data_IF_436754618749
#
_entry.id   IF_436754618749
#
_cell.length_a   1.000
_cell.length_b   1.000
_cell.length_c   1.000
_cell.angle_alpha   90.00
_cell.angle_beta   90.00
_cell.angle_gamma   90.00
#
_symmetry.space_group_name_H-M   'P 1'
#
loop_
_entity.id
_entity.type
_entity.pdbx_description
1 polymer ?
#
# COMPACT_ATOMS: atom_id res chain seq x y z
N UNK A 1 -8.19 -15.28 -8.72
CA UNK A 1 -7.46 -14.66 -9.09
C UNK A 1 -6.68 -14.35 -8.28
N UNK A 2 -5.47 -14.14 -8.02
CA UNK A 2 -4.88 -13.02 -6.90
C UNK A 2 -3.34 -12.09 -7.80
N UNK A 3 -2.95 -11.38 -7.02
CA UNK A 3 -1.63 -10.13 -7.69
C UNK A 3 -0.38 -11.67 -7.23
N UNK A 4 -0.28 -12.08 -8.73
CA UNK A 4 1.37 -13.16 -8.66
C UNK A 4 2.64 -12.01 -8.61
N UNK A 5 2.38 -10.81 -9.36
CA UNK A 5 3.93 -10.22 -10.05
C UNK A 5 3.93 -9.39 -8.47
N UNK A 6 5.60 -8.72 -8.78
CA UNK A 6 5.68 -7.86 -7.89
C UNK A 6 6.38 -8.49 -6.82
N UNK A 7 7.33 -8.02 -5.97
CA UNK A 7 8.68 -8.29 -5.15
C UNK A 7 8.07 -7.76 -3.57
N UNK A 8 7.15 -8.39 -2.77
CA UNK A 8 7.20 -7.60 -1.68
C UNK A 8 8.86 -7.36 -0.99
N UNK A 9 8.43 -6.11 -0.31
CA UNK A 9 10.00 -6.14 0.68
C UNK A 9 9.16 -5.27 2.51
N UNK A 10 9.19 -6.09 3.51
CA UNK A 10 9.15 -5.12 4.49
C UNK A 10 10.04 -3.82 5.26
N UNK A 11 9.78 -3.15 5.72
CA UNK A 11 10.57 -1.64 5.56
C UNK A 11 10.93 -1.91 7.29
N UNK A 12 11.94 -1.49 7.39
CA UNK A 12 12.72 -1.38 9.00
C UNK A 12 13.16 -0.07 9.45
N UNK A 13 13.37 0.39 10.66
CA UNK A 13 14.05 1.03 11.39
C UNK A 13 14.82 0.97 11.99
N UNK A 14 14.62 2.01 12.90
CA UNK A 14 15.56 1.28 14.19
C UNK A 14 15.58 1.13 15.51
N UNK A 15 14.02 1.13 15.38
CA UNK A 15 12.81 0.51 16.39
C UNK A 15 12.51 -0.92 16.13
N UNK A 16 12.52 -1.31 14.75
CA UNK A 16 12.01 -2.13 13.99
C UNK A 16 11.47 -2.27 12.73
N UNK A 17 10.28 -3.09 12.67
CA UNK A 17 9.57 -3.55 11.40
C UNK A 17 8.42 -1.98 11.44
N UNK A 18 8.21 -1.19 10.37
CA UNK A 18 7.55 -0.09 10.35
C UNK A 18 6.07 -0.44 10.01
N UNK A 19 5.37 -1.64 10.27
CA UNK A 19 4.13 -1.82 9.86
C UNK A 19 3.88 -2.30 8.03
N UNK A 20 4.69 -1.46 7.34
CA UNK A 20 4.53 -1.02 6.11
C UNK A 20 5.39 -2.09 5.06
N UNK A 21 4.53 -2.20 4.16
CA UNK A 21 5.43 -3.53 2.48
C UNK A 21 5.70 -2.59 1.63
N UNK A 22 6.12 -2.75 0.95
CA UNK A 22 6.62 -1.85 -0.73
C UNK A 22 6.32 -3.33 -1.26
N UNK A 23 5.91 -3.29 -2.15
CA UNK A 23 5.74 -4.04 -3.42
C UNK A 23 6.53 -3.09 -4.73
N UNK A 24 7.59 -4.23 -5.03
CA UNK A 24 8.29 -3.44 -6.31
C UNK A 24 7.61 -4.69 -7.81
N UNK A 25 7.68 -3.84 -8.39
CA UNK A 25 6.75 -4.60 -9.78
C UNK A 25 8.34 -4.15 -10.65
N UNK A 26 7.99 -4.96 -12.00
CA UNK A 26 8.80 -4.76 -13.07
C UNK A 26 9.22 -3.24 -13.77
N UNK A 27 9.95 -3.16 -14.06
CA UNK A 27 10.47 -1.70 -14.30
C UNK A 27 10.23 -1.27 -15.94
N UNK A 28 8.88 -1.74 -16.48
CA UNK A 28 8.30 -1.84 -17.81
C UNK A 28 6.70 -1.07 -17.77
N UNK A 29 6.11 -1.03 -18.79
CA UNK A 29 4.60 -0.75 -18.94
C UNK A 29 4.04 -1.54 -17.97
N UNK A 30 4.46 -3.25 -17.92
CA UNK A 30 3.29 -4.16 -17.70
C UNK A 30 3.48 -3.90 -16.00
N UNK A 31 4.36 -3.51 -15.46
CA UNK A 31 4.61 -3.59 -13.97
C UNK A 31 4.13 -2.35 -14.02
N UNK A 32 3.57 -1.14 -14.03
CA UNK A 32 3.23 -0.16 -13.68
C UNK A 32 1.72 -0.82 -13.83
N UNK A 33 1.39 -1.54 -14.65
CA UNK A 33 0.04 -1.81 -15.05
C UNK A 33 -0.59 -2.62 -13.85
N UNK A 34 -0.14 -3.33 -13.41
CA UNK A 34 0.26 -4.20 -12.46
C UNK A 34 0.27 -3.64 -10.85
N UNK A 35 0.63 -2.79 -10.84
CA UNK A 35 0.80 -1.75 -9.73
C UNK A 35 -0.60 -0.74 -9.81
N UNK A 36 -0.93 -0.08 -10.49
CA UNK A 36 -2.36 0.09 -11.01
C UNK A 36 -3.33 -0.93 -10.53
N UNK A 37 -2.97 -1.68 -10.95
CA UNK A 37 -4.27 -2.90 -10.38
C UNK A 37 -4.11 -3.58 -9.10
N UNK A 38 -3.25 -3.43 -8.57
CA UNK A 38 -3.19 -3.92 -7.39
C UNK A 38 -3.57 -2.25 -6.10
N UNK A 39 -3.41 -1.07 -6.40
CA UNK A 39 -4.19 -0.01 -5.88
C UNK A 39 -5.07 0.32 -6.43
N UNK A 40 -6.26 0.24 -7.35
CA UNK A 40 -7.75 -0.42 -7.79
C UNK A 40 -8.05 -1.40 -6.78
N UNK A 41 -7.28 -2.28 -5.89
CA UNK A 41 -8.18 -3.61 -5.68
C UNK A 41 -7.96 -2.79 -4.03
N UNK A 42 -7.58 -2.05 -3.50
CA UNK A 42 -7.21 -1.65 -2.29
C UNK A 42 -8.44 -0.56 -2.43
N UNK A 43 -8.78 0.48 -3.46
CA UNK A 43 -9.81 1.46 -3.14
C UNK A 43 -11.08 0.73 -3.75
N UNK A 44 -11.09 -0.31 -4.17
CA UNK A 44 -12.51 -0.95 -4.17
C UNK A 44 -13.00 -1.76 -3.25
N UNK A 45 -12.37 -2.28 -2.03
CA UNK A 45 -12.41 -2.36 -0.85
C UNK A 45 -12.52 -1.12 -0.21
N UNK A 46 -12.42 -0.12 -0.53
CA UNK A 46 -12.60 1.45 1.10
C UNK A 46 -11.04 1.48 1.62
N UNK A 47 -10.07 0.58 1.16
CA UNK A 47 -9.04 0.59 1.58
C UNK A 47 -7.96 1.59 0.90
N UNK A 48 -7.78 1.89 -0.05
CA UNK A 48 -7.14 3.17 -0.50
C UNK A 48 -6.53 4.28 0.62
N UNK A 49 -5.85 5.18 -0.12
CA UNK A 49 -4.75 6.26 0.30
C UNK A 49 -6.07 7.01 1.44
N UNK A 50 -7.08 7.56 0.55
CA UNK A 50 -8.19 8.35 1.39
C UNK A 50 -8.39 7.64 2.57
N UNK A 51 -8.64 6.67 2.51
CA UNK A 51 -8.96 5.68 3.89
C UNK A 51 -8.35 5.82 4.63
N UNK A 52 -6.92 5.83 4.63
CA UNK A 52 -6.23 5.52 5.14
C UNK A 52 -5.96 7.05 6.20
N UNK A 53 -5.43 7.63 5.46
CA UNK A 53 -5.68 9.07 5.81
C UNK A 53 -6.76 9.74 6.49
N UNK A 54 -7.65 8.78 6.77
CA UNK A 54 -8.82 9.28 7.18
C UNK A 54 -8.70 8.69 8.77
N UNK A 55 -8.13 7.56 8.38
CA UNK A 55 -8.07 6.31 9.87
C UNK A 55 -6.66 6.85 10.51
N UNK A 56 -5.42 7.37 9.81
CA UNK A 56 -4.41 7.54 10.22
C UNK A 56 -4.31 8.96 11.63
N UNK A 57 -5.49 9.64 11.18
CA UNK A 57 -5.25 10.44 12.07
C UNK A 57 -6.38 9.96 13.59
N UNK A 58 -6.82 9.38 13.22
CA UNK A 58 -7.40 8.83 14.37
C UNK A 58 -6.71 7.52 15.39
N UNK A 59 -5.66 7.10 14.47
CA UNK A 59 -4.72 6.41 14.97
C UNK A 59 -3.94 6.60 16.43
N UNK A 60 -4.40 5.83 17.41
CA UNK A 60 -3.54 6.29 18.83
C UNK A 60 -3.08 5.05 18.83
N UNK A 61 -1.61 4.71 18.91
CA UNK A 61 -1.35 3.49 19.30
C UNK A 61 -1.55 2.79 20.42
N UNK A 62 -2.32 1.79 20.80
CA UNK A 62 -3.15 1.43 21.98
C UNK A 62 -3.26 -0.17 21.99
N UNK A 63 -2.61 -0.28 23.25
CA UNK A 63 -2.33 -2.31 23.58
C UNK A 63 -3.65 -2.90 22.96
N UNK A 64 -4.57 -2.22 22.50
CA UNK A 64 -5.94 -2.98 21.72
C UNK A 64 -5.97 -2.98 20.28
N UNK A 65 -5.84 -2.58 19.10
CA UNK A 65 -5.53 -2.42 18.00
C UNK A 65 -6.50 -3.67 17.87
N UNK A 66 -6.33 -4.82 18.36
CA UNK A 66 -7.44 -6.03 17.98
C UNK A 66 -8.63 -5.77 18.04
N UNK A 67 -9.14 -4.98 18.63
CA UNK A 67 -10.84 -4.75 18.74
C UNK A 67 -11.24 -3.33 17.76
N UNK A 68 -10.23 -2.64 17.13
CA UNK A 68 -10.69 -1.65 16.51
C UNK A 68 -11.18 -2.17 14.96
N UNK A 69 -11.94 -1.95 14.68
CA UNK A 69 -12.94 -2.37 13.44
C UNK A 69 -12.15 -1.77 12.15
N UNK A 70 -10.95 -0.72 11.94
CA UNK A 70 -11.22 -0.23 10.52
C UNK A 70 -9.60 -1.53 10.69
N UNK A 71 -8.74 -2.12 11.77
CA UNK A 71 -7.65 -2.54 11.28
C UNK A 71 -7.95 -4.19 11.56
N UNK A 72 -9.33 -4.71 11.89
CA UNK A 72 -9.45 -5.78 12.17
C UNK A 72 -10.81 -5.74 11.53
N UNK A 73 -11.06 -7.05 10.85
CA UNK A 73 -12.24 -7.81 10.56
C UNK A 73 -12.38 -9.02 11.25
N UNK A 74 -13.40 -9.30 11.59
CA UNK A 74 -14.16 -11.06 11.65
C UNK A 74 -14.25 -11.69 10.46
N UNK A 75 -13.99 -12.62 10.10
CA UNK A 75 -14.43 -13.46 9.50
C UNK A 75 -15.24 -14.48 9.63
N UNK A 76 -16.69 -14.02 9.60
CA UNK A 76 -17.88 -14.61 10.53
C UNK A 76 -17.97 -16.30 9.37
N UNK A 77 -17.42 -16.62 8.66
CA UNK A 77 -17.57 -17.86 8.08
C UNK A 77 -16.28 -18.96 8.78
N UNK A 78 -15.06 -18.63 9.19
CA UNK A 78 -14.44 -19.20 9.64
C UNK A 78 -14.17 -19.03 11.41
N UNK A 79 -14.63 -17.99 12.07
CA UNK A 79 -14.36 -17.56 13.37
C UNK A 79 -12.83 -16.90 13.82
N UNK A 80 -12.34 -16.52 12.57
CA UNK A 80 -11.07 -15.78 12.68
C UNK A 80 -11.03 -14.28 12.72
N UNK A 81 -9.76 -13.61 13.34
CA UNK A 81 -9.42 -11.77 13.35
C UNK A 81 -8.39 -12.02 12.14
N UNK A 82 -8.97 -11.10 10.64
CA UNK A 82 -8.37 -10.84 9.84
C UNK A 82 -7.53 -9.01 9.96
N UNK A 83 -6.93 -8.90 9.45
CA UNK A 83 -5.95 -7.99 9.68
C UNK A 83 -6.42 -7.23 8.00
N UNK A 84 -6.92 -5.56 8.60
CA UNK A 84 -7.28 -5.52 7.34
C UNK A 84 -6.03 -4.41 6.51
N UNK A 85 -5.91 -4.49 5.54
CA UNK A 85 -4.83 -3.62 5.13
C UNK A 85 -5.06 -3.04 4.01
N UNK A 86 -3.91 -2.11 4.00
CA UNK A 86 -4.51 -0.32 3.33
C UNK A 86 -3.39 -0.44 2.07
N UNK A 87 -4.01 0.00 0.88
CA UNK A 87 -2.72 -0.40 0.01
C UNK A 87 -2.93 0.95 -0.96
N UNK A 88 -1.87 1.55 -1.48
CA UNK A 88 -1.94 2.41 -2.97
C UNK A 88 -1.14 2.73 -4.05
N UNK A 89 -0.74 3.33 -4.46
CA UNK A 89 0.50 3.39 -5.23
C UNK A 89 1.47 4.72 -4.82
N UNK A 90 2.68 3.90 -4.80
CA UNK A 90 3.47 5.08 -4.04
C UNK A 90 3.70 6.44 -4.59
N UNK A 91 3.65 7.15 -3.67
CA UNK A 91 4.10 8.82 -4.18
C UNK A 91 5.21 9.33 -3.51
N UNK A 92 6.13 10.92 -4.06
CA UNK A 92 6.80 11.30 -4.04
C UNK A 92 7.15 10.93 -2.35
N UNK A 93 6.33 11.86 -1.61
CA UNK A 93 6.11 11.81 0.27
C UNK A 93 6.48 9.95 0.51
N UNK A 94 6.76 9.21 0.06
CA UNK A 94 6.92 7.81 0.60
C UNK A 94 8.04 7.14 0.54
N UNK A 95 8.88 8.04 -0.56
CA UNK A 95 10.12 7.82 -1.07
C UNK A 95 11.04 8.38 0.53
N UNK A 96 10.82 9.31 1.58
CA UNK A 96 11.60 9.56 2.87
C UNK A 96 11.16 8.13 3.94
N UNK A 97 10.22 7.63 3.61
CA UNK A 97 9.86 6.20 4.05
C UNK A 97 10.44 4.66 3.53
N UNK A 98 11.38 5.36 2.30
CA UNK A 98 11.95 3.78 1.73
C UNK A 98 13.34 3.96 1.76
N UNK A 99 14.15 2.44 1.96
CA UNK A 99 15.41 2.51 1.84
C UNK A 99 16.25 2.80 0.87
N UNK A 100 17.26 3.47 1.13
CA UNK A 100 18.20 3.94 -0.04
C UNK A 100 18.10 3.35 -1.18
N UNK A 101 18.34 1.91 -1.35
CA UNK A 101 18.70 1.07 -2.87
C UNK A 101 17.09 1.34 -3.32
N UNK A 102 16.00 1.17 -2.70
CA UNK A 102 14.86 1.71 -3.45
C UNK A 102 14.69 2.77 -3.68
N UNK A 103 14.70 3.57 -2.75
CA UNK A 103 14.82 5.40 -3.28
C UNK A 103 15.57 5.34 -4.96
N UNK A 104 16.81 5.16 -5.14
CA UNK A 104 17.80 5.37 -6.68
C UNK A 104 16.67 4.41 -7.50
N UNK A 105 16.29 3.60 -7.68
CA UNK A 105 15.55 2.81 -8.21
C UNK A 105 14.20 3.15 -8.73
N UNK A 106 13.46 4.17 -8.43
CA UNK A 106 12.40 4.32 -8.64
C UNK A 106 12.56 5.79 -9.54
N UNK A 107 10.99 5.29 -11.12
CA UNK A 107 10.72 6.30 -11.42
C UNK A 107 9.58 7.16 -10.87
N UNK A 108 9.18 8.43 -11.40
CA UNK A 108 8.26 9.19 -10.60
C UNK A 108 8.24 9.56 -11.64
N UNK A 109 6.18 9.33 -12.08
CA UNK A 109 5.46 9.54 -13.27
C UNK A 109 4.31 10.36 -13.11
N UNK A 110 4.28 11.74 -13.57
CA UNK A 110 2.30 12.25 -13.80
C UNK A 110 0.95 11.16 -14.10
N UNK A 111 0.71 10.99 -13.10
CA UNK A 111 -0.48 10.64 -13.02
C UNK A 111 -1.47 11.11 -14.04
N UNK A 112 -1.50 12.10 -14.44
CA UNK A 112 -2.38 13.47 -15.08
C UNK A 112 -1.56 13.65 -16.49
N UNK A 113 -0.23 13.62 -16.66
CA UNK A 113 0.18 13.68 -18.39
C UNK A 113 0.01 12.22 -18.63
N UNK A 114 0.02 11.08 -18.27
CA UNK A 114 -0.39 9.37 -18.84
C UNK A 114 -2.02 9.49 -19.24
N UNK A 115 -2.33 10.71 -18.43
CA UNK A 115 -4.02 10.75 -18.59
C UNK A 115 -4.50 10.75 -20.09
N UNK A 116 -3.39 11.89 -20.62
CA UNK A 116 -3.86 12.90 -22.24
C UNK A 116 -3.48 11.96 -23.13
N UNK A 117 -4.41 11.87 -23.93
CA UNK A 117 -4.05 11.22 -25.57
C UNK A 117 -2.71 12.01 -25.91
N UNK A 118 -1.37 11.70 -26.12
CA UNK A 118 -1.00 12.33 -27.30
C UNK A 118 -1.54 12.48 -28.86
N UNK A 119 -1.17 14.07 -28.95
CA UNK A 119 -2.10 14.13 -30.05
C UNK A 119 -0.67 14.85 -31.10
#
# INVERSE_FOLDING_TARGET
FGFTTGKSKSMFDREGHMGTTVVHFANDPSGLKDAMRLADFFEKQKNGRTSWASIQSSFRPRKDDEKEPNFVKLDKRILEKERILYGYLGIVFDLEGVDFDTRKKVTIESKREKAQPHW
#
